data_IF_422349945612
#
_entry.id   IF_422349945612
#
_cell.length_a   1.000
_cell.length_b   1.000
_cell.length_c   1.000
_cell.angle_alpha   90.00
_cell.angle_beta   90.00
_cell.angle_gamma   90.00
#
_symmetry.space_group_name_H-M   'P 1'
#
loop_
_entity.id
_entity.type
_entity.pdbx_description
1 polymer ?
#
# COMPACT_ATOMS: atom_id res chain seq x y z
N UNK A 1 20.62 -10.34 -2.25
CA UNK A 1 19.97 -11.21 -1.42
C UNK A 1 18.94 -10.36 -0.76
N UNK A 2 17.78 -11.30 -1.37
CA UNK A 2 16.73 -10.60 -0.64
C UNK A 2 16.13 -10.54 0.98
N UNK A 3 16.26 -9.68 1.30
CA UNK A 3 15.83 -9.03 2.83
C UNK A 3 14.21 -8.93 3.31
N UNK A 4 13.63 -9.95 3.97
CA UNK A 4 12.65 -9.24 4.15
C UNK A 4 12.24 -9.06 5.88
N UNK A 5 11.37 -8.03 5.60
CA UNK A 5 10.69 -7.29 7.27
C UNK A 5 9.51 -7.77 7.24
N UNK A 6 9.39 -7.89 8.63
CA UNK A 6 8.36 -8.67 8.97
C UNK A 6 7.36 -7.08 9.75
N UNK A 7 6.35 -7.42 10.26
CA UNK A 7 5.46 -6.09 11.01
C UNK A 7 6.66 -5.57 12.08
N UNK A 8 7.12 -6.38 12.75
CA UNK A 8 7.91 -5.97 13.95
C UNK A 8 9.20 -4.81 13.33
N UNK A 9 9.60 -5.10 12.06
CA UNK A 9 10.57 -4.37 11.44
C UNK A 9 9.88 -3.05 11.01
N UNK A 10 8.75 -2.82 10.77
CA UNK A 10 7.86 -1.52 10.42
C UNK A 10 7.64 -0.61 11.48
N UNK A 11 8.04 0.00 12.41
CA UNK A 11 7.57 0.69 13.86
C UNK A 11 6.72 2.08 13.14
N UNK A 12 6.02 2.02 13.69
CA UNK A 12 4.69 2.86 13.32
C UNK A 12 3.85 3.37 12.60
N UNK A 13 3.52 1.50 11.75
CA UNK A 13 2.54 1.68 11.22
C UNK A 13 1.38 1.45 11.50
N UNK A 14 0.54 2.99 11.20
CA UNK A 14 -0.88 3.35 11.58
C UNK A 14 -1.50 3.88 10.57
N UNK A 15 -2.67 3.32 9.44
CA UNK A 15 -3.69 4.12 8.73
C UNK A 15 -4.07 4.91 9.45
N UNK A 16 -4.20 6.18 8.68
CA UNK A 16 -4.48 7.40 9.21
C UNK A 16 -6.29 7.55 7.98
N UNK A 17 -6.85 7.76 9.59
CA UNK A 17 -8.46 7.77 9.07
C UNK A 17 -9.02 8.50 7.81
N UNK A 18 -8.58 9.97 8.19
CA UNK A 18 -8.52 11.34 6.88
C UNK A 18 -8.20 10.32 5.81
N UNK A 19 -7.45 10.01 5.27
CA UNK A 19 -7.06 9.69 4.07
C UNK A 19 -8.45 8.68 3.80
N UNK A 20 -7.95 7.62 4.44
CA UNK A 20 -9.23 6.63 4.37
C UNK A 20 -10.73 7.39 3.73
N UNK A 21 -11.13 8.67 4.90
CA UNK A 21 -12.60 9.33 4.29
C UNK A 21 -12.19 10.17 2.98
N UNK A 22 -11.10 10.47 3.07
CA UNK A 22 -10.57 11.40 1.43
C UNK A 22 -11.07 10.35 0.02
N UNK A 23 -10.76 9.17 0.29
CA UNK A 23 -10.50 8.07 -0.75
C UNK A 23 -11.70 7.82 -0.85
N UNK A 24 -12.63 7.53 0.04
CA UNK A 24 -14.26 7.32 0.14
C UNK A 24 -14.98 8.66 -0.56
N UNK A 25 -14.53 10.08 -0.94
CA UNK A 25 -14.67 11.08 -1.53
C UNK A 25 -15.23 11.78 -0.54
N UNK A 26 -14.81 12.22 0.83
CA UNK A 26 -15.29 12.89 1.98
C UNK A 26 -14.08 13.58 2.79
N UNK A 27 -14.05 14.99 1.95
CA UNK A 27 -12.80 15.51 2.81
C UNK A 27 -13.15 16.20 4.12
N UNK A 28 -14.93 16.16 4.77
CA UNK A 28 -15.47 16.21 5.77
C UNK A 28 -16.00 15.28 6.06
N UNK A 29 -15.75 14.89 7.53
CA UNK A 29 -16.26 13.06 7.79
C UNK A 29 -18.16 13.44 8.21
N UNK A 30 -18.04 14.53 8.96
CA UNK A 30 -19.23 14.96 9.21
C UNK A 30 -20.60 14.82 8.16
N UNK A 31 -19.62 15.28 7.00
CA UNK A 31 -21.06 15.32 5.91
C UNK A 31 -21.77 14.15 5.11
N UNK A 32 -20.92 13.24 5.80
CA UNK A 32 -21.22 11.31 5.18
C UNK A 32 -22.77 11.15 5.86
N UNK A 33 -23.21 10.16 5.02
CA UNK A 33 -24.37 9.98 5.18
C UNK A 33 -24.49 9.28 6.97
N UNK A 34 -25.52 8.97 7.72
CA UNK A 34 -25.03 8.43 8.50
C UNK A 34 -25.19 6.89 8.15
N UNK A 35 -25.25 6.42 7.75
CA UNK A 35 -24.97 4.96 7.06
C UNK A 35 -23.72 4.78 6.29
N UNK A 36 -22.74 5.80 5.89
CA UNK A 36 -21.25 5.48 6.05
C UNK A 36 -20.67 5.88 6.95
N UNK A 37 -21.18 6.42 7.76
CA UNK A 37 -20.65 6.56 9.15
C UNK A 37 -20.54 5.22 10.25
N UNK A 38 -21.68 4.93 10.05
CA UNK A 38 -21.70 3.29 10.43
C UNK A 38 -20.43 2.76 10.08
N UNK A 39 -20.91 2.70 8.05
CA UNK A 39 -19.74 1.63 7.84
C UNK A 39 -18.49 1.82 8.25
N UNK A 40 -17.84 2.90 7.78
CA UNK A 40 -16.75 3.56 8.60
C UNK A 40 -16.16 3.19 10.11
N UNK A 41 -17.32 3.29 10.40
CA UNK A 41 -16.88 2.77 12.30
C UNK A 41 -16.48 1.34 12.49
N UNK A 42 -17.49 0.45 11.77
CA UNK A 42 -17.20 -0.78 11.71
C UNK A 42 -16.18 -1.45 11.01
N UNK A 43 -16.08 -0.56 10.55
CA UNK A 43 -14.45 -1.18 9.36
C UNK A 43 -13.31 -0.86 10.67
N UNK A 44 -13.12 0.40 11.42
CA UNK A 44 -12.40 0.88 12.31
C UNK A 44 -11.92 -0.35 13.11
N UNK A 45 -13.00 -0.74 13.46
CA UNK A 45 -13.38 -2.32 15.03
C UNK A 45 -12.68 -3.47 14.46
N UNK A 46 -12.69 -3.71 13.11
CA UNK A 46 -12.32 -4.85 12.74
C UNK A 46 -11.18 -5.11 11.70
N UNK A 47 -10.88 -3.72 11.13
CA UNK A 47 -9.86 -3.53 9.67
C UNK A 47 -8.59 -3.42 10.43
N UNK A 48 -8.22 -3.08 11.64
CA UNK A 48 -6.59 -2.80 11.82
C UNK A 48 -6.78 -4.11 12.79
N UNK A 49 -7.24 -5.24 12.86
CA UNK A 49 -7.25 -6.56 13.18
C UNK A 49 -6.43 -7.39 12.32
N UNK A 50 -6.96 -7.19 10.94
CA UNK A 50 -6.28 -7.72 9.80
C UNK A 50 -5.31 -7.93 8.92
N UNK A 51 -4.67 -6.43 9.80
CA UNK A 51 -3.41 -5.96 8.53
C UNK A 51 -1.83 -6.81 9.23
N UNK A 52 -1.71 -7.46 8.10
CA UNK A 52 -0.11 -8.24 8.40
C UNK A 52 0.81 -7.63 7.80
N UNK A 53 1.15 -6.42 8.06
CA UNK A 53 2.42 -5.60 7.15
C UNK A 53 3.65 -6.53 6.60
N UNK A 54 4.10 -6.65 5.62
CA UNK A 54 5.34 -7.32 5.37
C UNK A 54 6.03 -6.60 4.08
N UNK A 55 7.20 -6.77 4.14
CA UNK A 55 8.11 -6.30 2.91
C UNK A 55 9.21 -7.34 2.58
N UNK A 56 9.69 -7.29 1.10
CA UNK A 56 10.74 -7.44 0.70
C UNK A 56 11.31 -6.67 -0.21
N UNK A 57 12.75 -6.22 0.25
CA UNK A 57 13.88 -6.00 -0.84
C UNK A 57 14.73 -6.54 -1.22
N UNK A 58 16.10 -6.20 -2.58
CA UNK A 58 16.87 -6.28 -2.41
C UNK A 58 17.61 -5.11 -3.29
N UNK A 59 18.80 -5.23 -3.03
CA UNK A 59 19.78 -3.98 -3.82
C UNK A 59 20.44 -4.26 -5.02
N UNK A 60 20.16 -3.94 -5.98
CA UNK A 60 20.83 -4.08 -7.61
C UNK A 60 21.87 -2.92 -7.65
N UNK A 61 23.17 -3.29 -8.29
CA UNK A 61 24.12 -1.91 -8.36
C UNK A 61 23.85 -1.49 -10.02
N UNK A 62 23.21 -0.44 -10.21
CA UNK A 62 23.17 0.41 -11.23
C UNK A 62 24.36 0.11 -12.22
N UNK A 63 24.13 -0.76 -13.75
CA UNK A 63 25.34 -0.83 -14.54
C UNK A 63 25.21 0.34 -15.80
N UNK A 64 24.30 1.21 -15.89
CA UNK A 64 23.86 2.27 -17.07
C UNK A 64 22.92 2.47 -17.18
N UNK A 65 22.97 3.29 -18.07
CA UNK A 65 21.49 4.17 -18.37
C UNK A 65 21.61 5.22 -19.84
N UNK A 66 20.12 5.48 -19.75
CA UNK A 66 20.49 6.49 -21.17
C UNK A 66 19.17 7.95 -20.54
N UNK A 67 18.99 8.61 -21.54
CA UNK A 67 18.31 9.75 -21.06
C UNK A 67 16.90 9.19 -21.01
N UNK A 68 16.68 7.79 -20.97
CA UNK A 68 14.90 7.11 -21.25
C UNK A 68 14.93 6.11 -20.55
N UNK A 69 16.33 5.72 -19.95
CA UNK A 69 15.95 4.16 -19.20
C UNK A 69 17.63 4.14 -17.89
N UNK A 70 17.34 2.91 -16.99
CA UNK A 70 17.89 2.82 -15.98
C UNK A 70 18.16 1.23 -16.39
N UNK A 71 19.52 0.56 -16.06
CA UNK A 71 19.93 -0.55 -16.39
C UNK A 71 20.37 -1.01 -14.85
N UNK A 72 19.95 -2.16 -14.44
CA UNK A 72 20.57 -2.21 -13.22
C UNK A 72 21.63 -4.28 -13.56
N UNK A 73 21.86 -4.45 -12.47
CA UNK A 73 22.72 -5.83 -12.55
C UNK A 73 21.57 -6.95 -12.80
N UNK A 74 21.84 -7.86 -13.43
CA UNK A 74 21.09 -9.01 -14.37
C UNK A 74 20.45 -8.55 -15.37
N UNK A 75 20.72 -7.35 -16.20
CA UNK A 75 20.30 -7.40 -16.84
C UNK A 75 18.78 -6.16 -17.66
N UNK A 76 18.26 -6.20 -16.43
CA UNK A 76 17.09 -5.83 -16.15
C UNK A 76 17.15 -4.22 -16.74
N UNK A 77 15.94 -3.98 -17.29
CA UNK A 77 16.18 -2.63 -17.97
C UNK A 77 14.84 -1.61 -18.01
N UNK A 78 14.52 -1.03 -17.14
CA UNK A 78 13.37 -0.10 -16.98
C UNK A 78 13.30 1.40 -18.15
N UNK A 79 12.28 1.28 -18.62
CA UNK A 79 12.03 2.10 -19.84
C UNK A 79 11.42 3.48 -18.68
N UNK A 80 11.95 4.34 -18.62
CA UNK A 80 11.21 5.69 -17.76
C UNK A 80 12.26 6.28 -17.95
N UNK A 81 11.98 8.00 -18.24
CA UNK A 81 12.56 9.33 -18.56
C UNK A 81 12.33 9.65 -16.78
N UNK A 82 12.07 9.18 -15.88
CA UNK A 82 11.70 10.03 -14.35
C UNK A 82 12.44 9.10 -13.66
N UNK A 83 12.28 7.79 -14.06
CA UNK A 83 13.44 7.22 -13.48
C UNK A 83 14.80 6.98 -13.76
N UNK A 84 14.77 7.58 -15.14
CA UNK A 84 16.46 7.81 -15.47
C UNK A 84 16.78 9.40 -15.11
N UNK A 85 15.88 9.63 -14.79
CA UNK A 85 16.65 11.32 -14.41
C UNK A 85 16.34 11.43 -12.62
N UNK A 86 15.56 10.58 -11.78
CA UNK A 86 15.99 10.25 -10.23
C UNK A 86 17.26 9.38 -9.99
N UNK A 87 17.49 8.48 -10.93
CA UNK A 87 18.70 7.69 -10.71
C UNK A 87 20.11 7.75 -11.95
N UNK A 88 20.14 9.27 -12.02
CA UNK A 88 21.40 9.86 -12.83
C UNK A 88 22.41 9.62 -12.24
N UNK A 89 22.80 10.26 -10.50
CA UNK A 89 23.92 9.51 -10.12
C UNK A 89 24.17 8.45 -8.85
N UNK A 90 22.83 7.86 -9.27
CA UNK A 90 22.71 6.53 -8.18
C UNK A 90 23.53 5.77 -8.75
N UNK A 91 24.01 4.83 -7.39
CA UNK A 91 24.90 4.04 -7.92
C UNK A 91 24.29 1.97 -7.62
N UNK A 92 22.66 2.56 -6.62
CA UNK A 92 22.42 1.45 -6.88
C UNK A 92 20.78 1.81 -6.43
N UNK A 93 20.28 0.61 -6.95
CA UNK A 93 18.54 0.70 -6.77
C UNK A 93 18.05 -0.21 -5.74
N UNK A 94 17.19 0.07 -5.02
CA UNK A 94 16.70 -0.90 -4.07
C UNK A 94 15.48 -0.93 -4.79
N UNK A 95 15.04 -2.61 -4.88
CA UNK A 95 13.79 -2.60 -5.35
C UNK A 95 12.88 -3.78 -4.10
N UNK A 96 11.55 -2.87 -3.70
CA UNK A 96 10.67 -3.10 -3.13
C UNK A 96 9.36 -4.15 -3.21
N UNK A 97 8.77 -4.78 -2.56
CA UNK A 97 7.48 -5.56 -3.05
C UNK A 97 6.77 -5.37 -1.33
N UNK A 98 5.66 -4.75 -1.02
CA UNK A 98 4.64 -4.86 -0.05
C UNK A 98 3.43 -5.51 -0.07
N UNK A 99 3.43 -5.73 1.30
CA UNK A 99 2.03 -6.57 1.43
C UNK A 99 1.42 -5.87 2.77
N UNK A 100 -0.23 -5.94 3.10
CA UNK A 100 -0.99 -6.31 4.21
C UNK A 100 -1.08 -7.39 4.71
N UNK A 101 -0.66 -8.38 3.94
CA UNK A 101 -1.05 -10.04 4.26
C UNK A 101 -2.75 -10.11 3.46
N UNK A 102 -3.14 -11.23 3.33
CA UNK A 102 -4.08 -11.28 3.19
C UNK A 102 -5.48 -11.43 3.24
N UNK A 103 -5.41 -11.28 4.57
CA UNK A 103 -6.60 -10.99 5.32
C UNK A 103 -7.40 -9.96 5.56
N UNK A 104 -7.22 -9.16 5.31
CA UNK A 104 -7.81 -7.74 4.57
C UNK A 104 -8.80 -8.20 3.51
N UNK A 105 -8.58 -8.56 2.94
CA UNK A 105 -9.17 -9.02 1.17
C UNK A 105 -10.17 -10.22 1.50
N UNK A 106 -9.57 -11.36 2.56
CA UNK A 106 -10.80 -12.41 2.52
C UNK A 106 -11.37 -12.01 2.96
N UNK A 107 -11.55 -10.92 4.41
CA UNK A 107 -12.98 -10.17 5.42
C UNK A 107 -13.60 -9.67 4.02
N UNK A 108 -12.72 -8.43 3.16
CA UNK A 108 -13.60 -8.05 2.08
C UNK A 108 -15.05 -8.97 1.52
N UNK A 109 -14.30 -9.60 0.78
CA UNK A 109 -15.15 -10.90 0.17
C UNK A 109 -15.65 -11.16 0.80
N UNK A 110 -15.74 -11.85 1.73
CA UNK A 110 -16.78 -11.85 2.60
C UNK A 110 -17.62 -11.03 3.06
N UNK A 111 -17.51 -9.79 3.13
CA UNK A 111 -18.57 -8.60 3.44
C UNK A 111 -19.41 -8.69 2.09
N UNK A 112 -18.68 -8.74 0.89
CA UNK A 112 -19.92 -8.50 -0.53
C UNK A 112 -20.20 -10.08 -0.46
N UNK A 113 -20.04 -11.38 0.08
CA UNK A 113 -21.07 -12.47 -0.14
C UNK A 113 -22.06 -11.87 0.85
N UNK A 114 -21.90 -11.40 1.89
CA UNK A 114 -22.97 -11.19 3.00
C UNK A 114 -23.50 -10.43 2.69
N UNK A 115 -23.50 -9.89 1.89
CA UNK A 115 -24.37 -8.14 1.01
C UNK A 115 -23.90 -6.63 1.88
N UNK A 116 -22.87 -6.88 2.57
CA UNK A 116 -22.83 -6.01 3.43
C UNK A 116 -21.52 -5.11 2.53
N UNK A 117 -21.53 -5.12 1.32
CA UNK A 117 -20.68 -3.87 0.37
C UNK A 117 -20.50 -2.87 0.95
N UNK A 118 -21.31 -1.92 1.85
CA UNK A 118 -20.94 -0.87 2.34
C UNK A 118 -19.47 -1.12 3.16
N UNK A 119 -19.70 -1.78 4.36
CA UNK A 119 -18.49 -2.11 4.73
C UNK A 119 -17.25 -3.20 3.87
N UNK A 120 -17.61 -3.53 3.51
CA UNK A 120 -16.32 -4.50 1.92
C UNK A 120 -15.84 -2.94 1.47
N UNK A 121 -16.12 -1.83 0.88
CA UNK A 121 -15.80 -1.20 0.08
C UNK A 121 -14.91 0.12 0.90
N UNK A 122 -15.38 -0.03 2.50
CA UNK A 122 -14.47 1.27 3.31
C UNK A 122 -13.30 0.55 3.66
N UNK A 123 -13.55 -0.96 3.74
CA UNK A 123 -12.58 -2.23 4.67
C UNK A 123 -11.30 -2.03 3.25
N UNK A 124 -11.50 -2.65 2.05
CA UNK A 124 -11.08 -2.03 1.16
C UNK A 124 -9.88 -0.54 0.47
N UNK A 125 -10.87 0.28 1.36
CA UNK A 125 -10.10 1.42 0.66
C UNK A 125 -8.89 1.70 2.26
N UNK A 126 -9.46 1.37 3.03
CA UNK A 126 -8.33 1.05 4.47
C UNK A 126 -7.41 0.03 3.92
N UNK A 127 -7.41 -1.11 3.43
CA UNK A 127 -6.65 -1.93 2.85
C UNK A 127 -5.01 -0.88 1.74
N UNK A 128 -5.91 -0.21 0.61
CA UNK A 128 -5.05 0.46 0.47
C UNK A 128 -4.73 1.47 0.99
N UNK A 129 -5.16 2.30 2.10
CA UNK A 129 -4.32 3.45 2.51
C UNK A 129 -3.24 2.68 3.43
N UNK A 130 -3.59 1.76 4.08
CA UNK A 130 -2.44 0.88 4.65
C UNK A 130 -1.01 0.40 3.62
N UNK A 131 -1.52 0.11 2.51
CA UNK A 131 -0.15 -0.50 1.96
C UNK A 131 0.70 0.40 1.43
N UNK A 132 -0.18 1.60 1.34
CA UNK A 132 1.07 2.88 1.36
C UNK A 132 1.43 3.36 2.60
N UNK A 133 1.40 3.28 3.53
CA UNK A 133 2.07 3.13 4.62
C UNK A 133 3.50 2.40 4.71
N UNK A 134 3.09 1.42 3.77
CA UNK A 134 4.26 -0.15 4.34
C UNK A 134 5.45 0.31 3.39
N UNK A 135 5.15 1.27 2.01
CA UNK A 135 5.82 1.72 1.00
C UNK A 135 6.77 2.40 1.10
#
# INVERSE_FOLDING_TARGET
>A
MIRTLSQADIPDFKVDPERVWCMAGYSDPSRARPIMQKAFQRTWEIGPSLLEPAACYDTFPITGGTSCSVTVHGAVSFQSRDLAEQFREAREMTVLIVTIGPRLEKQVEKLFEEGNSGVGCILDLLGSAAVDKVA
#
